data_IF_974626460883
#
_entry.id   IF_974626460883
#
_cell.length_a   1.000
_cell.length_b   1.000
_cell.length_c   1.000
_cell.angle_alpha   90.00
_cell.angle_beta   90.00
_cell.angle_gamma   90.00
#
_symmetry.space_group_name_H-M   'P 1'
#
loop_
_entity.id
_entity.type
_entity.pdbx_description
1 polymer ?
#
# COMPACT_ATOMS: atom_id res chain seq x y z
N UNK A 1 31.21 -57.63 30.76
CA UNK A 1 30.13 -58.88 30.83
C UNK A 1 28.77 -58.50 30.45
N UNK A 2 28.10 -58.72 29.59
CA UNK A 2 26.91 -58.78 28.79
C UNK A 2 25.79 -58.91 29.65
N UNK A 3 24.58 -58.54 29.12
CA UNK A 3 22.95 -58.63 29.08
C UNK A 3 22.13 -57.94 30.34
N UNK A 4 21.21 -57.64 29.60
CA UNK A 4 20.37 -57.46 28.67
C UNK A 4 18.81 -58.18 29.69
N UNK A 5 17.47 -57.22 28.93
CA UNK A 5 16.19 -57.54 29.64
C UNK A 5 15.80 -56.20 30.60
N UNK A 6 14.71 -55.41 30.09
CA UNK A 6 13.40 -55.46 29.46
C UNK A 6 12.35 -55.56 30.07
N UNK A 7 11.44 -54.65 29.86
CA UNK A 7 10.32 -54.28 29.34
C UNK A 7 9.32 -53.04 29.98
N UNK A 8 8.42 -52.69 29.68
CA UNK A 8 7.52 -52.02 29.41
C UNK A 8 6.81 -51.91 31.28
N UNK A 9 5.87 -50.80 31.57
CA UNK A 9 4.71 -50.45 31.15
C UNK A 9 4.52 -49.23 32.60
N UNK A 10 2.95 -48.26 31.40
CA UNK A 10 2.05 -47.42 32.50
C UNK A 10 2.71 -46.42 32.91
N UNK A 11 2.55 -45.07 31.96
CA UNK A 11 2.36 -43.70 32.97
C UNK A 11 1.15 -42.95 32.27
N UNK A 12 0.33 -42.76 33.42
CA UNK A 12 -1.13 -41.91 33.11
C UNK A 12 -0.68 -40.77 32.61
N UNK A 13 -1.93 -40.51 31.32
CA UNK A 13 -2.43 -39.01 30.95
C UNK A 13 -3.34 -38.66 31.48
N UNK A 14 -2.78 -37.64 32.86
CA UNK A 14 -3.91 -36.55 33.40
C UNK A 14 -4.37 -36.04 32.40
N UNK A 15 -5.85 -35.86 32.19
CA UNK A 15 -6.44 -34.89 31.18
C UNK A 15 -7.18 -34.34 32.49
N UNK A 16 -6.83 -32.83 32.66
CA UNK A 16 -7.26 -31.76 33.42
C UNK A 16 -7.57 -31.00 33.12
N UNK A 17 -9.16 -31.25 32.88
CA UNK A 17 -10.09 -30.04 31.72
C UNK A 17 -10.40 -29.28 32.76
N UNK A 18 -9.76 -27.80 32.46
CA UNK A 18 -10.51 -26.65 32.77
C UNK A 18 -11.69 -25.68 31.83
N UNK A 19 -12.53 -25.77 32.36
CA UNK A 19 -13.70 -25.08 31.65
C UNK A 19 -13.30 -23.60 32.23
N UNK A 20 -13.24 -22.74 31.47
CA UNK A 20 -13.22 -21.32 31.45
C UNK A 20 -12.80 -20.70 30.29
N UNK A 21 -13.28 -19.63 29.33
CA UNK A 21 -13.15 -18.51 29.38
C UNK A 21 -12.10 -18.45 28.00
N UNK A 22 -12.94 -19.08 26.39
CA UNK A 22 -12.26 -19.00 24.72
C UNK A 22 -11.21 -17.96 24.45
N UNK A 23 -9.58 -18.79 24.98
CA UNK A 23 -8.46 -18.33 23.99
C UNK A 23 -7.66 -19.68 23.60
N UNK A 24 -8.01 -19.83 22.34
CA UNK A 24 -7.11 -21.38 21.88
C UNK A 24 -5.71 -20.85 21.47
N UNK A 25 -5.10 -21.40 22.14
CA UNK A 25 -3.21 -21.32 21.98
C UNK A 25 -2.88 -22.41 21.98
N UNK A 26 -2.59 -23.07 20.16
CA UNK A 26 -2.07 -24.77 20.33
C UNK A 26 -0.79 -24.72 20.31
N UNK A 27 -0.13 -25.15 21.59
CA UNK A 27 1.61 -24.69 21.76
C UNK A 27 2.08 -25.98 21.14
N UNK A 28 2.41 -26.16 19.84
CA UNK A 28 3.55 -27.64 19.92
C UNK A 28 4.38 -27.01 20.19
N UNK A 29 4.91 -28.12 21.01
CA UNK A 29 6.28 -27.86 21.56
C UNK A 29 7.70 -29.03 20.73
N UNK A 30 7.59 -28.26 19.76
CA UNK A 30 9.05 -29.00 19.12
C UNK A 30 10.35 -28.62 19.25
N UNK A 31 11.12 -29.47 19.70
CA UNK A 31 12.77 -29.34 20.43
C UNK A 31 13.60 -29.34 19.10
N UNK A 32 14.09 -27.66 18.59
CA UNK A 32 15.52 -27.49 17.80
C UNK A 32 14.86 -26.47 16.96
N UNK A 33 15.66 -25.41 17.43
CA UNK A 33 15.76 -24.48 16.79
C UNK A 33 14.45 -22.66 17.19
N UNK A 34 15.48 -21.70 17.80
CA UNK A 34 15.22 -20.73 18.22
C UNK A 34 14.14 -19.82 17.13
N UNK A 35 12.43 -19.43 17.41
CA UNK A 35 11.97 -19.51 16.22
C UNK A 35 11.54 -17.85 17.31
N UNK A 36 12.53 -17.07 17.06
CA UNK A 36 12.15 -16.13 18.08
C UNK A 36 10.19 -15.24 18.43
N UNK A 37 9.88 -14.79 19.61
CA UNK A 37 8.93 -14.36 19.75
C UNK A 37 8.22 -13.40 18.90
N UNK A 38 6.92 -13.82 17.98
CA UNK A 38 6.45 -12.91 16.89
C UNK A 38 5.47 -12.21 17.75
N UNK A 39 5.36 -11.18 18.26
CA UNK A 39 4.59 -10.32 19.25
C UNK A 39 3.31 -10.04 18.10
N UNK A 40 2.51 -10.48 19.07
CA UNK A 40 0.89 -10.80 18.16
C UNK A 40 0.34 -9.32 18.81
N UNK A 41 0.61 -8.55 18.07
CA UNK A 41 -0.21 -6.81 18.26
C UNK A 41 -0.32 -6.34 16.88
N UNK A 42 -0.98 -6.79 15.96
CA UNK A 42 -2.13 -6.39 15.15
C UNK A 42 -2.82 -6.91 14.79
N UNK A 43 -4.47 -7.10 16.25
CA UNK A 43 -5.41 -7.47 15.89
C UNK A 43 -6.61 -6.59 15.20
N UNK A 44 -6.28 -7.03 14.02
CA UNK A 44 -7.45 -6.32 12.99
C UNK A 44 -8.82 -6.53 13.98
N UNK A 45 -8.75 -5.40 13.97
CA UNK A 45 -10.05 -5.13 14.58
C UNK A 45 -11.37 -4.58 13.34
N UNK A 46 -12.37 -6.16 13.32
CA UNK A 46 -12.70 -5.44 12.08
C UNK A 46 -13.77 -4.97 12.33
N UNK A 47 -14.00 -3.17 11.87
CA UNK A 47 -14.91 -2.56 12.01
C UNK A 47 -16.33 -2.70 11.25
N UNK A 48 -16.91 -3.73 11.66
CA UNK A 48 -17.88 -3.83 11.43
C UNK A 48 -19.12 -2.21 11.58
N UNK A 49 -19.01 -1.76 10.35
CA UNK A 49 -20.16 -0.78 10.01
C UNK A 49 -21.36 -1.24 10.26
N UNK A 50 -22.75 -0.41 10.75
CA UNK A 50 -23.68 -0.82 10.57
C UNK A 50 -24.34 -0.61 9.39
N UNK A 51 -24.03 -1.96 8.18
CA UNK A 51 -24.73 -2.57 7.25
C UNK A 51 -26.38 -1.80 6.73
N UNK A 52 -26.40 -0.61 6.66
CA UNK A 52 -27.74 0.16 5.83
C UNK A 52 -27.73 -1.16 4.80
N UNK A 53 -28.49 -1.93 4.80
CA UNK A 53 -28.98 -2.93 3.67
C UNK A 53 -29.17 -2.75 2.12
N UNK A 54 -28.55 -2.64 1.60
CA UNK A 54 -28.93 -2.37 0.26
C UNK A 54 -30.34 -2.94 -0.10
N UNK A 55 -30.95 -2.60 -1.08
CA UNK A 55 -32.42 -3.47 -1.67
C UNK A 55 -31.77 -4.82 -2.32
N UNK A 56 -32.04 -6.02 -2.54
CA UNK A 56 -31.82 -7.44 -2.97
C UNK A 56 -31.78 -6.91 -4.27
N UNK A 57 -30.38 -7.83 -4.54
CA UNK A 57 -30.68 -7.23 -6.55
C UNK A 57 -30.37 -6.09 -7.00
N UNK A 58 -29.91 -5.02 -6.13
CA UNK A 58 -29.58 -3.87 -6.24
C UNK A 58 -27.68 -3.64 -6.95
N UNK A 59 -27.22 -2.62 -7.44
CA UNK A 59 -25.83 -2.10 -7.69
C UNK A 59 -24.50 -2.56 -6.02
N UNK A 60 -25.25 -2.07 -4.82
CA UNK A 60 -25.10 -2.05 -3.33
C UNK A 60 -24.95 -3.25 -3.03
N UNK A 61 -26.07 -4.10 -3.70
CA UNK A 61 -26.18 -5.59 -2.87
C UNK A 61 -24.89 -6.56 -3.63
N UNK A 62 -24.72 -6.45 -5.14
CA UNK A 62 -23.61 -7.16 -5.65
C UNK A 62 -22.07 -6.57 -5.10
N UNK A 63 -22.28 -5.66 -4.86
CA UNK A 63 -20.96 -5.07 -4.21
C UNK A 63 -20.82 -5.58 -2.97
N UNK A 64 -20.95 -5.58 -2.05
CA UNK A 64 -21.64 -6.31 -0.80
C UNK A 64 -20.86 -7.84 -0.76
N UNK A 65 -21.85 -8.46 -1.76
CA UNK A 65 -21.51 -9.62 -1.89
C UNK A 65 -20.25 -10.09 -2.69
N UNK A 66 -19.59 -9.31 -3.59
CA UNK A 66 -18.21 -9.19 -4.05
C UNK A 66 -17.67 -8.66 -2.56
N UNK A 67 -17.50 -8.91 -1.18
CA UNK A 67 -17.07 -8.54 0.13
C UNK A 67 -16.47 -7.01 -0.29
N UNK A 68 -16.99 -5.96 -0.99
CA UNK A 68 -16.71 -4.84 -0.68
C UNK A 68 -17.79 -3.93 0.12
N UNK A 69 -17.23 -2.83 0.76
CA UNK A 69 -18.55 -2.23 1.65
C UNK A 69 -18.89 -0.74 0.59
N UNK A 70 -19.50 -0.99 0.35
CA UNK A 70 -20.24 -0.09 -0.74
C UNK A 70 -20.68 1.56 0.29
N UNK A 71 -20.48 2.83 0.13
CA UNK A 71 -20.42 3.65 0.68
C UNK A 71 -22.24 3.68 1.30
N UNK A 72 -22.55 4.30 2.20
CA UNK A 72 -23.75 3.78 3.21
C UNK A 72 -23.80 5.36 3.71
N UNK A 73 -24.81 5.95 4.51
CA UNK A 73 -25.12 6.54 5.28
C UNK A 73 -24.21 6.86 6.65
N UNK A 74 -23.74 5.84 7.17
CA UNK A 74 -22.31 5.67 8.16
C UNK A 74 -21.10 6.08 7.40
N UNK A 75 -20.94 5.81 6.55
CA UNK A 75 -19.63 5.87 5.78
C UNK A 75 -18.59 7.44 5.69
N UNK A 76 -17.98 7.36 6.78
CA UNK A 76 -17.66 8.74 7.51
C UNK A 76 -16.90 9.99 6.36
N UNK A 77 -17.10 11.15 6.43
CA UNK A 77 -16.41 12.46 5.55
C UNK A 77 -14.95 11.94 5.39
N UNK A 78 -13.82 11.02 6.15
CA UNK A 78 -12.75 11.10 5.80
C UNK A 78 -12.82 9.84 5.08
N UNK A 79 -13.37 8.73 4.80
CA UNK A 79 -13.41 7.34 4.01
C UNK A 79 -14.03 8.55 2.29
N UNK A 80 -14.79 8.92 2.57
CA UNK A 80 -15.26 10.10 1.35
C UNK A 80 -14.25 10.42 0.69
N UNK A 81 -13.54 11.55 1.39
CA UNK A 81 -12.64 12.32 1.09
C UNK A 81 -10.95 11.46 0.57
N UNK A 82 -11.27 10.24 1.13
CA UNK A 82 -9.98 9.20 0.57
C UNK A 82 -10.02 8.70 -1.26
N UNK A 83 -12.08 8.49 -1.12
CA UNK A 83 -12.26 8.03 -1.89
C UNK A 83 -11.89 8.86 -3.19
N UNK A 84 -12.19 10.37 -3.03
CA UNK A 84 -12.28 11.68 -4.04
C UNK A 84 -10.80 11.69 -4.73
N UNK A 85 -9.77 11.27 -3.50
CA UNK A 85 -8.40 11.33 -3.75
C UNK A 85 -7.60 10.20 -4.07
N UNK A 86 -8.28 9.13 -4.38
CA UNK A 86 -7.52 8.01 -4.83
C UNK A 86 -6.85 8.16 -6.25
N UNK A 87 -7.39 8.61 -7.04
CA UNK A 87 -7.58 9.23 -8.40
C UNK A 87 -5.94 9.95 -8.35
N UNK A 88 -5.50 10.59 -7.16
CA UNK A 88 -4.35 11.79 -7.51
C UNK A 88 -3.19 11.02 -7.71
N UNK A 89 -2.79 10.92 -8.70
CA UNK A 89 -1.41 10.64 -9.60
C UNK A 89 -0.71 11.47 -10.12
N UNK A 90 -1.39 12.93 -10.28
CA UNK A 90 -1.30 14.06 -11.36
C UNK A 90 0.44 14.72 -10.37
N UNK A 91 1.55 14.59 -11.20
CA UNK A 91 2.58 15.19 -10.55
C UNK A 91 2.75 16.75 -11.04
N UNK A 92 1.57 17.80 -10.94
CA UNK A 92 1.93 19.08 -11.59
C UNK A 92 0.85 20.06 -10.61
N UNK A 93 1.16 21.29 -10.41
CA UNK A 93 0.51 22.10 -10.13
C UNK A 93 -0.87 22.93 -10.71
N UNK A 94 -1.43 21.67 -11.52
CA UNK A 94 -2.58 21.94 -12.12
C UNK A 94 -3.50 21.28 -10.91
N UNK A 95 -4.77 21.70 -11.49
CA UNK A 95 -6.27 21.45 -10.37
C UNK A 95 -6.38 20.41 -11.37
N UNK A 96 -7.63 19.04 -10.96
CA UNK A 96 -8.04 17.67 -11.46
C UNK A 96 -9.09 17.97 -11.14
N UNK A 97 -9.73 18.31 -12.43
CA UNK A 97 -11.16 18.97 -12.86
C UNK A 97 -11.74 17.41 -13.28
N UNK A 98 -12.96 16.84 -12.37
CA UNK A 98 -13.77 15.47 -12.99
C UNK A 98 -15.00 16.15 -13.24
N UNK A 99 -15.24 15.88 -14.67
CA UNK A 99 -16.89 16.42 -14.66
C UNK A 99 -18.06 15.35 -14.56
N UNK A 100 -18.96 16.22 -14.47
CA UNK A 100 -20.42 15.50 -13.86
C UNK A 100 -20.39 14.08 -14.43
N UNK A 101 -21.06 13.24 -14.09
CA UNK A 101 -20.82 11.45 -14.53
C UNK A 101 -19.84 11.04 -15.42
N UNK A 102 -18.71 11.81 -14.90
CA UNK A 102 -17.58 10.65 -15.69
C UNK A 102 -17.27 10.03 -14.82
N UNK A 103 -17.67 9.58 -13.61
CA UNK A 103 -16.78 8.83 -12.76
C UNK A 103 -17.85 7.40 -12.50
N UNK A 104 -18.78 8.27 -12.46
CA UNK A 104 -20.66 7.12 -12.46
C UNK A 104 -21.72 7.75 -12.79
N UNK A 105 -22.69 7.13 -13.04
CA UNK A 105 -23.81 8.17 -13.17
C UNK A 105 -24.51 8.39 -12.26
N UNK A 106 -25.00 9.99 -12.62
CA UNK A 106 -25.11 11.05 -11.57
C UNK A 106 -23.86 11.34 -10.86
N UNK A 107 -22.51 10.91 -10.67
CA UNK A 107 -21.66 11.40 -9.91
C UNK A 107 -21.65 13.16 -9.90
N UNK A 108 -21.07 14.16 -9.15
CA UNK A 108 -21.21 15.45 -9.25
C UNK A 108 -20.30 15.76 -10.08
N UNK A 109 -19.91 16.88 -10.54
CA UNK A 109 -18.81 17.65 -11.18
C UNK A 109 -17.63 18.39 -9.31
N UNK A 110 -16.74 17.82 -9.73
CA UNK A 110 -15.60 18.65 -8.85
C UNK A 110 -14.18 18.67 -9.19
N UNK A 111 -13.71 19.80 -8.43
CA UNK A 111 -12.16 19.90 -8.40
C UNK A 111 -11.42 20.07 -7.34
N UNK A 112 -10.07 19.06 -7.76
CA UNK A 112 -9.37 18.95 -6.69
C UNK A 112 -7.95 20.45 -7.17
N UNK A 113 -7.84 20.97 -5.91
CA UNK A 113 -6.95 21.95 -6.43
C UNK A 113 -5.30 21.91 -5.69
N UNK A 114 -4.59 22.07 -6.69
CA UNK A 114 -3.36 21.81 -5.97
C UNK A 114 -2.87 22.57 -5.09
N UNK A 115 -1.86 22.02 -3.69
CA UNK A 115 -1.40 22.92 -3.11
C UNK A 115 -0.06 22.42 -2.87
N UNK A 116 0.83 23.74 -2.77
CA UNK A 116 2.32 23.54 -3.01
C UNK A 116 2.95 23.42 -1.35
N UNK A 117 3.83 22.81 -0.68
CA UNK A 117 4.44 22.81 0.06
C UNK A 117 5.87 23.10 0.19
N UNK A 118 6.66 24.00 1.60
CA UNK A 118 7.93 23.76 0.88
C UNK A 118 8.51 23.54 2.61
N UNK A 119 9.03 22.21 2.18
CA UNK A 119 9.73 21.38 3.23
C UNK A 119 11.27 21.21 2.59
N UNK A 120 12.18 22.18 4.04
CA UNK A 120 13.81 22.26 3.24
C UNK A 120 13.93 23.15 2.28
N UNK A 121 13.47 23.86 1.59
CA UNK A 121 13.59 24.38 0.49
C UNK A 121 13.05 23.73 -0.73
N UNK A 122 12.49 22.70 -0.76
CA UNK A 122 11.83 21.88 -1.67
C UNK A 122 10.47 21.62 -1.86
N UNK A 123 9.86 21.82 -3.20
CA UNK A 123 8.22 21.77 -3.47
C UNK A 123 7.76 20.51 -3.37
N UNK A 124 7.26 20.57 -2.58
CA UNK A 124 5.96 19.38 -2.65
C UNK A 124 4.78 19.70 -3.07
N UNK A 125 4.40 19.10 -4.06
CA UNK A 125 3.07 19.29 -4.89
C UNK A 125 1.74 18.56 -3.83
N UNK A 126 1.25 18.88 -3.50
CA UNK A 126 -0.90 17.96 -3.28
C UNK A 126 -1.74 18.59 -3.87
N UNK A 127 -2.79 17.80 -3.22
CA UNK A 127 -4.14 18.49 -3.48
C UNK A 127 -4.91 18.35 -2.23
N UNK A 128 -5.39 19.40 -2.44
CA UNK A 128 -6.69 19.95 -0.92
C UNK A 128 -7.74 19.03 -1.12
N UNK A 129 -7.66 18.40 0.29
CA UNK A 129 -8.98 17.68 0.82
C UNK A 129 -10.35 18.47 0.10
N UNK A 130 -11.55 17.59 -0.31
CA UNK A 130 -12.58 18.11 -0.73
C UNK A 130 -13.33 19.03 0.15
N UNK A 131 -13.74 20.26 -0.10
CA UNK A 131 -14.56 20.84 1.30
C UNK A 131 -16.12 20.15 1.31
N UNK A 132 -16.55 20.19 2.76
CA UNK A 132 -17.38 19.40 3.17
C UNK A 132 -18.73 19.36 2.23
N UNK A 133 -19.27 20.54 1.58
CA UNK A 133 -20.62 20.38 0.14
C UNK A 133 -20.04 19.31 -1.25
N UNK A 134 -18.72 19.13 -1.33
CA UNK A 134 -18.82 18.12 -2.16
C UNK A 134 -18.70 17.01 -1.58
N UNK A 135 -18.00 16.91 -0.40
CA UNK A 135 -18.00 15.26 -0.22
C UNK A 135 -19.34 14.61 0.62
N UNK A 136 -20.19 15.60 1.01
CA UNK A 136 -21.63 15.40 1.27
C UNK A 136 -22.55 15.44 -0.19
N UNK A 137 -22.13 15.73 -0.97
CA UNK A 137 -23.09 15.45 -2.66
C UNK A 137 -22.34 14.18 -3.19
N UNK A 138 -21.02 13.86 -3.03
CA UNK A 138 -20.77 12.51 -3.82
C UNK A 138 -21.26 11.44 -3.37
N UNK A 139 -20.89 11.61 -1.97
CA UNK A 139 -21.40 10.71 -0.47
C UNK A 139 -23.60 10.66 -0.95
N UNK A 140 -24.20 11.15 -0.96
CA UNK A 140 -25.15 10.62 -2.03
C UNK A 140 -25.81 10.41 -2.92
N UNK A 141 -24.72 10.92 -4.41
CA UNK A 141 -24.77 10.75 -5.59
C UNK A 141 -24.41 8.89 -5.17
N UNK A 142 -23.13 8.60 -4.47
CA UNK A 142 -23.10 7.13 -4.35
C UNK A 142 -24.31 6.25 -3.82
N UNK A 143 -24.81 6.83 -2.65
CA UNK A 143 -26.20 5.90 -2.16
C UNK A 143 -27.55 6.01 -3.24
N UNK A 144 -27.66 7.01 -4.37
CA UNK A 144 -28.94 6.87 -5.25
C UNK A 144 -28.20 6.05 -6.17
N UNK A 145 -26.86 5.77 -6.14
CA UNK A 145 -26.00 5.12 -7.78
C UNK A 145 -26.47 3.64 -6.93
N UNK A 146 -26.42 3.34 -6.22
CA UNK A 146 -26.07 1.96 -5.52
C UNK A 146 -27.23 1.65 -5.19
N UNK A 147 -28.40 2.30 -5.27
CA UNK A 147 -30.16 1.43 -5.37
C UNK A 147 -30.59 1.24 -6.23
N UNK A 148 -29.50 1.31 -7.70
CA UNK A 148 -29.80 1.10 -8.73
C UNK A 148 -30.18 -0.51 -9.35
N UNK A 149 -30.59 -1.04 -9.98
CA UNK A 149 -31.08 -2.10 -10.08
C UNK A 149 -29.58 -2.84 -11.11
N UNK A 150 -29.17 -3.76 -10.91
CA UNK A 150 -28.01 -4.59 -11.30
C UNK A 150 -28.00 -5.31 -12.82
N UNK A 151 -27.34 -4.76 -13.89
CA UNK A 151 -27.52 -5.74 -14.96
C UNK A 151 -26.20 -6.13 -15.30
N UNK A 152 -26.06 -7.52 -16.13
CA UNK A 152 -24.55 -8.53 -16.10
C UNK A 152 -23.73 -7.28 -17.07
N UNK A 153 -24.83 -6.46 -17.81
CA UNK A 153 -24.29 -5.57 -19.19
C UNK A 153 -23.37 -4.55 -18.77
N UNK A 154 -23.44 -3.99 -17.57
CA UNK A 154 -23.24 -2.14 -17.15
C UNK A 154 -21.84 -2.18 -16.70
N UNK A 155 -21.23 -1.75 -17.93
CA UNK A 155 -19.76 -1.07 -17.24
C UNK A 155 -19.46 -0.31 -15.67
N UNK A 156 -21.00 0.40 -15.54
CA UNK A 156 -21.32 1.45 -14.50
C UNK A 156 -20.98 0.17 -13.17
N UNK A 157 -20.84 -1.17 -12.91
CA UNK A 157 -20.80 -1.43 -11.81
C UNK A 157 -19.35 -1.47 -11.46
N UNK A 158 -18.56 -1.33 -12.62
CA UNK A 158 -16.84 -1.63 -12.24
C UNK A 158 -16.63 0.28 -11.74
N UNK A 159 -17.49 1.03 -12.31
CA UNK A 159 -17.14 2.43 -11.90
C UNK A 159 -17.62 2.56 -10.46
N UNK A 160 -18.84 1.93 -10.12
CA UNK A 160 -19.64 2.45 -8.79
C UNK A 160 -17.99 0.99 -7.35
N UNK A 161 -17.67 0.07 -7.91
CA UNK A 161 -16.96 -0.69 -7.30
C UNK A 161 -15.43 0.19 -7.09
N UNK A 162 -15.70 1.23 -8.02
CA UNK A 162 -14.08 1.95 -7.63
C UNK A 162 -14.19 3.47 -7.09
N UNK A 163 -15.62 3.93 -7.14
CA UNK A 163 -16.25 5.45 -6.31
C UNK A 163 -16.67 5.48 -5.83
N UNK A 164 -17.78 4.21 -5.39
CA UNK A 164 -18.61 4.68 -4.52
C UNK A 164 -18.55 2.75 -3.27
N UNK A 165 -17.53 2.07 -3.21
CA UNK A 165 -16.85 1.20 -2.25
C UNK A 165 -15.55 1.94 -1.14
N UNK A 166 -15.60 1.65 -0.08
CA UNK A 166 -14.68 1.97 0.72
C UNK A 166 -13.73 1.21 0.54
N UNK A 167 -12.34 2.27 -0.12
CA UNK A 167 -11.00 1.56 -0.72
C UNK A 167 -9.99 0.77 0.49
N UNK A 168 -9.71 -0.23 -0.21
CA UNK A 168 -8.93 -0.73 0.83
C UNK A 168 -7.10 -0.32 0.07
N UNK A 169 -5.90 -0.62 0.71
CA UNK A 169 -4.90 -0.23 -0.15
C UNK A 169 -4.41 -1.35 -1.43
N UNK A 170 -5.18 -2.34 -1.40
CA UNK A 170 -5.03 -3.43 -2.36
C UNK A 170 -5.68 -2.91 -3.83
N UNK A 171 -7.24 -2.37 -2.95
CA UNK A 171 -7.88 -1.91 -4.39
C UNK A 171 -7.51 -0.62 -5.11
N UNK A 172 -7.35 0.43 -4.25
CA UNK A 172 -6.11 1.79 -5.03
C UNK A 172 -5.01 0.92 -5.60
N UNK A 173 -4.66 0.09 -5.22
CA UNK A 173 -3.52 -0.11 -6.10
C UNK A 173 -3.62 -1.32 -7.79
N UNK A 174 -5.34 -1.47 -7.55
CA UNK A 174 -5.34 -2.48 -8.83
C UNK A 174 -6.25 -1.23 -9.54
N UNK A 175 -6.98 -0.47 -8.98
CA UNK A 175 -7.33 0.78 -9.10
C UNK A 175 -6.22 1.89 -10.56
N UNK A 176 -5.19 1.54 -9.91
CA UNK A 176 -3.78 2.22 -10.69
C UNK A 176 -2.86 0.95 -11.48
N UNK A 177 -3.76 -0.01 -11.55
CA UNK A 177 -3.27 -1.05 -12.68
C UNK A 177 -1.71 -1.55 -12.21
N UNK A 178 -1.75 -1.74 -10.97
CA UNK A 178 -0.64 -2.73 -10.33
C UNK A 178 -1.62 -4.41 -10.03
N UNK A 179 -0.24 -4.94 -9.96
CA UNK A 179 -0.96 -6.22 -9.53
C UNK A 179 -0.16 -6.43 -8.43
N UNK A 180 -1.47 -7.42 -7.73
CA UNK A 180 -0.71 -8.00 -6.73
C UNK A 180 0.21 -9.11 -6.39
N UNK A 181 1.64 -8.82 -5.93
CA UNK A 181 2.82 -9.84 -6.02
C UNK A 181 2.25 -10.88 -4.89
N UNK A 182 2.01 -12.10 -5.51
CA UNK A 182 1.99 -13.81 -5.20
C UNK A 182 3.30 -14.95 -5.18
N UNK A 183 3.97 -13.98 -6.19
CA UNK A 183 5.32 -15.27 -6.18
C UNK A 183 6.47 -15.03 -5.91
N UNK A 184 6.99 -16.19 -5.11
CA UNK A 184 8.49 -16.05 -4.49
C UNK A 184 9.50 -15.65 -4.98
N UNK A 185 9.76 -15.52 -6.22
CA UNK A 185 10.97 -14.76 -7.43
C UNK A 185 10.50 -13.45 -7.53
N UNK A 186 9.55 -13.27 -7.86
CA UNK A 186 9.16 -11.69 -7.72
C UNK A 186 9.34 -11.04 -6.22
N UNK A 187 9.06 -11.83 -5.46
CA UNK A 187 9.60 -11.14 -4.23
C UNK A 187 11.12 -11.21 -3.87
N UNK A 188 11.32 -12.07 -4.40
CA UNK A 188 13.41 -11.92 -4.34
C UNK A 188 13.77 -10.89 -5.19
N UNK A 189 13.43 -10.71 -6.06
CA UNK A 189 13.64 -9.70 -7.12
C UNK A 189 13.25 -8.19 -6.16
N UNK A 190 12.07 -8.06 -5.60
CA UNK A 190 11.85 -6.75 -5.10
C UNK A 190 13.01 -6.58 -3.68
N UNK A 191 13.16 -7.77 -2.87
CA UNK A 191 13.32 -7.63 -1.74
C UNK A 191 15.28 -7.36 -1.86
N UNK A 192 15.78 -7.98 -2.88
CA UNK A 192 17.26 -7.84 -3.54
C UNK A 192 17.60 -6.89 -4.64
N UNK A 193 16.38 -5.99 -4.76
CA UNK A 193 16.04 -4.49 -5.84
C UNK A 193 16.99 -3.47 -4.82
N UNK A 194 17.24 -3.75 -4.02
CA UNK A 194 18.17 -2.72 -3.15
C UNK A 194 17.52 -2.16 -2.17
N UNK A 195 16.37 -1.83 -1.81
CA UNK A 195 15.83 -1.07 -0.83
C UNK A 195 16.20 -1.72 0.80
N UNK A 196 17.03 -2.70 0.67
CA UNK A 196 17.46 -4.03 2.11
C UNK A 196 18.55 -3.98 1.56
N UNK A 197 19.58 -2.93 0.58
CA UNK A 197 21.29 -2.99 0.74
C UNK A 197 21.85 -1.31 1.09
N UNK A 198 23.21 -1.61 1.29
CA UNK A 198 23.74 -0.18 1.63
C UNK A 198 24.66 -0.09 0.28
N UNK A 199 24.75 1.19 -0.28
CA UNK A 199 25.74 1.34 -1.44
C UNK A 199 25.89 2.85 -0.65
N UNK A 200 27.87 2.66 -1.22
CA UNK A 200 28.19 3.52 -0.27
C UNK A 200 28.15 3.90 1.02
N UNK A 201 28.10 5.06 1.56
CA UNK A 201 27.44 5.44 2.84
C UNK A 201 26.04 5.44 2.81
N UNK A 202 25.29 5.13 1.78
CA UNK A 202 23.63 5.39 1.92
C UNK A 202 23.41 3.87 2.29
N UNK A 203 22.81 3.71 3.48
CA UNK A 203 21.80 2.30 3.70
C UNK A 203 19.82 2.79 3.79
N UNK A 204 19.81 2.09 2.22
CA UNK A 204 18.16 1.97 1.90
C UNK A 204 17.43 1.95 2.77
N UNK A 205 17.68 0.96 3.69
CA UNK A 205 16.84 0.08 4.50
C UNK A 205 15.97 1.36 5.65
N UNK A 206 17.19 2.50 5.77
CA UNK A 206 16.54 3.70 7.02
C UNK A 206 16.22 4.66 5.92
N UNK A 207 15.77 4.52 4.86
CA UNK A 207 15.27 5.37 3.89
C UNK A 207 13.58 5.04 3.36
N UNK A 208 13.00 3.53 4.38
CA UNK A 208 11.75 3.16 3.99
C UNK A 208 10.91 2.93 5.13
N UNK A 209 9.76 2.97 5.00
CA UNK A 209 8.63 2.33 6.32
C UNK A 209 8.33 1.10 6.67
N UNK A 210 8.68 -0.13 5.35
CA UNK A 210 7.89 -0.57 5.18
C UNK A 210 8.37 -1.54 5.89
N UNK A 211 9.25 -2.16 6.23
CA UNK A 211 10.13 -2.68 7.43
C UNK A 211 10.26 -1.71 8.63
N UNK A 212 9.49 -2.08 9.50
CA UNK A 212 9.54 -0.98 10.84
C UNK A 212 11.65 -0.82 11.69
N UNK A 213 11.98 -0.08 12.08
CA UNK A 213 12.98 0.23 12.67
C UNK A 213 13.62 -0.95 13.51
N UNK A 214 12.57 -0.99 14.16
CA UNK A 214 12.65 -2.47 15.58
C UNK A 214 12.47 -3.47 14.87
N UNK A 215 12.12 -3.86 13.28
CA UNK A 215 11.97 -5.00 12.71
C UNK A 215 13.21 -5.09 11.42
N UNK A 216 13.90 -4.14 11.83
CA UNK A 216 15.12 -4.10 10.71
C UNK A 216 16.03 -5.35 11.25
N UNK A 217 16.44 -4.84 11.95
CA UNK A 217 17.81 -5.87 12.75
C UNK A 217 17.58 -7.82 12.60
N UNK A 218 15.82 -8.24 12.81
CA UNK A 218 15.90 -9.39 12.69
C UNK A 218 15.74 -9.47 11.19
N UNK A 219 15.03 -8.47 10.34
CA UNK A 219 15.13 -8.74 9.35
C UNK A 219 16.29 -9.10 8.18
N UNK A 220 17.20 -8.18 8.67
CA UNK A 220 18.56 -8.29 7.73
C UNK A 220 19.47 -9.37 8.21
N UNK A 221 19.31 -9.56 9.78
CA UNK A 221 20.46 -10.40 10.44
C UNK A 221 21.86 -10.17 10.57
N UNK A 222 22.69 -11.07 10.74
CA UNK A 222 23.96 -10.65 9.76
C UNK A 222 24.26 -10.12 8.68
N UNK A 223 23.53 -9.83 7.64
CA UNK A 223 24.00 -9.34 7.07
C UNK A 223 23.58 -7.44 7.13
N UNK A 224 23.12 -7.43 8.54
CA UNK A 224 23.13 -6.16 8.62
C UNK A 224 24.30 -4.95 9.20
N UNK A 225 25.48 -5.90 9.31
CA UNK A 225 27.17 -5.71 9.44
C UNK A 225 27.74 -5.44 8.49
N UNK A 226 27.30 -5.38 7.51
CA UNK A 226 27.93 -5.82 6.15
C UNK A 226 27.17 -4.76 5.14
N UNK A 227 26.43 -5.12 3.42
CA UNK A 227 26.40 -4.17 3.00
C UNK A 227 24.30 -4.84 2.54
N UNK A 228 23.77 -5.42 3.86
CA UNK A 228 22.65 -5.73 3.73
C UNK A 228 21.98 -6.81 2.70
N UNK A 229 21.05 -6.72 2.16
CA UNK A 229 20.74 -8.07 0.59
C UNK A 229 21.45 -7.39 -0.39
N UNK A 230 22.29 -8.12 -1.09
CA UNK A 230 22.85 -7.11 -2.39
C UNK A 230 22.02 -7.53 -3.76
N UNK A 231 22.00 -8.61 -3.78
CA UNK A 231 21.33 -8.93 -4.57
C UNK A 231 20.06 -9.76 -4.54
N UNK A 232 19.00 -10.90 -5.09
CA UNK A 232 18.03 -11.95 -5.79
C UNK A 232 18.51 -13.46 -4.76
N UNK A 233 19.79 -13.15 -5.09
CA UNK A 233 20.51 -14.61 -4.52
C UNK A 233 20.89 -14.70 -2.74
N UNK A 234 20.77 -13.19 -2.59
CA UNK A 234 20.90 -12.94 -1.25
C UNK A 234 19.92 -13.06 -0.29
N UNK A 235 18.74 -13.31 -0.71
CA UNK A 235 17.41 -13.10 -0.45
C UNK A 235 16.99 -15.03 0.04
N UNK A 236 17.65 -14.90 1.83
CA UNK A 236 16.43 -16.01 2.38
C UNK A 236 15.02 -16.29 2.09
N UNK A 237 14.62 -17.42 2.45
CA UNK A 237 13.25 -17.48 2.61
C UNK A 237 12.17 -16.75 4.20
N UNK A 238 13.11 -16.46 4.70
CA UNK A 238 12.52 -15.84 5.66
C UNK A 238 12.31 -13.98 5.63
N UNK A 239 12.99 -13.39 4.68
CA UNK A 239 13.22 -12.71 4.23
C UNK A 239 11.53 -12.28 3.11
N UNK A 240 11.30 -13.48 2.21
CA UNK A 240 10.27 -13.68 1.51
C UNK A 240 9.03 -13.63 2.39
N UNK A 241 8.84 -14.48 3.42
CA UNK A 241 7.95 -14.45 4.42
C UNK A 241 7.46 -13.40 4.95
N UNK A 242 8.81 -12.62 5.67
CA UNK A 242 8.17 -11.04 6.52
C UNK A 242 8.00 -10.24 5.14
N UNK A 243 8.07 -10.26 4.35
CA UNK A 243 7.54 -9.32 3.10
C UNK A 243 6.08 -9.80 2.80
N UNK A 244 6.07 -11.09 2.38
CA UNK A 244 4.73 -11.82 2.19
C UNK A 244 3.56 -11.23 3.36
N UNK A 245 4.39 -11.70 5.00
CA UNK A 245 3.17 -11.19 5.77
C UNK A 245 3.09 -9.50 5.74
N UNK A 246 3.74 -8.76 6.15
CA UNK A 246 3.69 -7.87 6.09
C UNK A 246 2.57 -6.91 4.70
N UNK A 247 2.69 -7.67 3.44
CA UNK A 247 2.10 -7.39 2.44
C UNK A 247 0.05 -7.68 2.69
N UNK A 248 -0.21 -9.05 2.91
CA UNK A 248 -1.11 -9.04 3.60
C UNK A 248 -1.41 -8.26 4.53
N UNK A 249 -1.19 -7.69 5.50
CA UNK A 249 -1.61 -6.92 6.35
C UNK A 249 -1.65 -5.53 6.07
N UNK A 250 -0.69 -4.93 5.30
CA UNK A 250 -0.94 -3.86 5.11
C UNK A 250 -1.94 -3.51 3.41
N UNK A 251 -2.12 -4.38 2.62
CA UNK A 251 -3.20 -4.75 1.85
C UNK A 251 -4.68 -4.35 2.10
N UNK A 252 -4.75 -4.85 3.10
CA UNK A 252 -6.28 -5.31 4.24
C UNK A 252 -6.47 -4.23 4.73
N UNK A 253 -5.55 -3.32 5.13
CA UNK A 253 -5.90 -1.62 5.79
C UNK A 253 -7.03 -1.18 4.64
N UNK A 254 -8.06 0.00 5.41
CA UNK A 254 -8.26 0.76 4.57
C UNK A 254 -7.50 1.94 4.30
N UNK A 255 -7.68 2.10 2.68
CA UNK A 255 -6.53 3.38 2.13
C UNK A 255 -7.03 4.69 2.82
N UNK A 256 -5.91 5.38 2.83
CA UNK A 256 -5.76 6.90 3.47
C UNK A 256 -5.11 7.88 2.35
N UNK A 257 -4.95 8.53 2.02
CA UNK A 257 -3.90 9.63 1.79
C UNK A 257 -4.29 10.59 1.84
N UNK A 258 -3.37 11.31 2.87
CA UNK A 258 -3.07 12.39 3.33
C UNK A 258 -1.93 13.18 2.65
N UNK A 259 -1.08 12.35 1.80
CA UNK A 259 -0.05 13.28 1.12
C UNK A 259 0.35 13.02 0.05
N UNK A 260 0.32 13.23 -1.28
CA UNK A 260 1.38 12.47 -2.28
C UNK A 260 2.28 12.04 -1.84
N UNK A 261 3.19 11.48 -2.53
CA UNK A 261 4.75 10.72 -1.93
C UNK A 261 5.60 11.83 -1.43
N UNK A 262 6.30 11.59 -0.48
CA UNK A 262 7.17 12.46 0.11
C UNK A 262 8.21 11.59 0.62
N UNK A 263 9.75 11.32 0.09
CA UNK A 263 10.43 10.57 0.33
C UNK A 263 10.40 10.50 1.95
N UNK A 264 11.02 9.50 2.54
CA UNK A 264 11.22 9.45 4.10
C UNK A 264 11.88 10.10 4.57
N UNK A 265 13.10 10.88 4.18
CA UNK A 265 14.19 11.81 4.83
C UNK A 265 13.63 13.42 4.63
N UNK A 266 12.94 13.63 3.91
CA UNK A 266 11.44 14.99 3.74
C UNK A 266 10.93 14.58 4.92
N UNK A 267 9.98 13.46 5.02
CA UNK A 267 8.93 13.24 5.92
C UNK A 267 9.70 13.88 7.49
N UNK A 268 10.50 13.07 7.78
CA UNK A 268 11.84 13.09 9.04
C UNK A 268 11.88 14.63 9.54
N UNK A 269 11.95 14.80 8.43
CA UNK A 269 12.71 16.80 8.20
C UNK A 269 11.51 18.10 8.40
N UNK A 270 10.27 17.35 8.22
CA UNK A 270 9.06 18.03 8.75
C UNK A 270 8.09 18.19 9.65
N UNK A 271 8.53 19.38 10.28
CA UNK A 271 8.26 19.79 11.62
C UNK A 271 6.51 19.93 11.54
N UNK A 272 5.84 20.16 10.44
CA UNK A 272 4.65 20.74 10.60
C UNK A 272 3.48 19.65 10.65
N UNK A 273 3.90 18.67 11.34
CA UNK A 273 2.69 17.60 11.66
C UNK A 273 2.81 16.58 12.21
N UNK A 274 1.64 16.63 13.13
CA UNK A 274 1.32 15.71 14.33
C UNK A 274 1.06 14.29 14.37
N UNK A 275 0.62 13.64 12.73
CA UNK A 275 0.15 12.62 12.47
C UNK A 275 1.24 12.04 11.55
N UNK A 276 2.57 11.26 11.20
CA UNK A 276 3.48 11.00 10.60
C UNK A 276 3.29 9.58 9.69
N UNK A 277 1.97 9.73 9.20
CA UNK A 277 2.18 8.52 8.42
C UNK A 277 2.35 8.55 6.95
N UNK A 278 3.18 7.88 6.43
CA UNK A 278 3.21 7.82 5.38
C UNK A 278 2.52 6.51 4.79
N UNK A 279 1.83 7.34 2.88
CA UNK A 279 0.75 7.03 2.27
C UNK A 279 1.29 5.41 2.44
N UNK A 280 0.45 4.70 2.88
CA UNK A 280 0.90 3.14 2.88
C UNK A 280 0.67 2.52 1.67
N UNK A 281 -0.31 2.89 0.44
CA UNK A 281 0.13 2.98 -0.87
C UNK A 281 0.79 2.89 -1.42
N UNK A 282 1.53 3.89 -1.37
CA UNK A 282 2.99 4.36 -2.06
C UNK A 282 4.41 3.11 -2.19
N UNK A 283 4.82 2.16 -0.17
CA UNK A 283 5.13 1.53 -0.37
C UNK A 283 4.90 0.15 -0.62
N UNK A 284 3.36 -0.04 -0.46
CA UNK A 284 2.61 -1.15 -0.83
C UNK A 284 2.62 -1.44 -2.79
N UNK A 285 3.02 -0.12 -3.21
CA UNK A 285 3.24 0.08 -4.81
C UNK A 285 4.42 -0.79 -4.54
N UNK A 286 5.79 -0.43 -4.34
CA UNK A 286 6.98 -0.83 -4.44
C UNK A 286 7.38 -2.46 -3.64
N UNK A 287 6.60 -2.43 -2.84
CA UNK A 287 7.07 -3.81 -2.28
C UNK A 287 6.14 -5.35 -2.71
N UNK A 288 4.58 -4.76 -2.69
CA UNK A 288 3.85 -5.53 -2.79
C UNK A 288 3.11 -5.85 -4.14
N UNK A 289 3.39 -5.34 -5.10
CA UNK A 289 2.83 -5.11 -6.38
C UNK A 289 4.49 -6.56 -7.42
N UNK A 290 3.80 -6.57 -8.47
CA UNK A 290 4.40 -7.30 -9.40
C UNK A 290 5.67 -5.75 -10.06
N UNK A 291 6.97 -6.20 -9.99
CA UNK A 291 7.73 -4.94 -10.29
C UNK A 291 7.72 -4.40 -11.89
N UNK A 292 7.48 -3.85 -11.92
CA UNK A 292 6.96 -2.98 -13.21
C UNK A 292 8.30 -1.32 -13.50
N UNK A 293 8.49 -1.10 -14.89
CA UNK A 293 9.28 0.02 -15.28
C UNK A 293 8.70 1.11 -15.29
N UNK A 294 9.31 2.06 -15.38
CA UNK A 294 8.56 3.84 -14.58
C UNK A 294 8.39 4.01 -16.10
N UNK A 295 8.71 3.35 -17.03
CA UNK A 295 8.07 3.78 -18.97
C UNK A 295 6.65 2.98 -19.03
N UNK A 296 6.52 1.72 -18.22
CA UNK A 296 5.38 0.92 -18.40
C UNK A 296 4.14 0.97 -17.89
N UNK A 297 4.47 1.93 -16.33
CA UNK A 297 3.74 2.63 -15.61
C UNK A 297 2.83 4.04 -16.48
N UNK A 298 3.83 5.06 -16.61
CA UNK A 298 3.56 6.11 -17.39
C UNK A 298 2.56 5.94 -18.91
N UNK A 299 2.75 4.87 -19.29
CA UNK A 299 2.34 4.57 -21.38
C UNK A 299 1.23 3.58 -21.02
N UNK A 300 1.79 2.48 -19.74
CA UNK A 300 0.13 1.99 -19.76
C UNK A 300 -0.75 2.01 -18.75
N UNK A 301 -0.48 2.62 -17.83
CA UNK A 301 -1.31 2.53 -16.89
C UNK A 301 -1.57 4.51 -16.58
N UNK A 302 -0.89 5.60 -16.84
CA UNK A 302 -0.87 6.91 -16.50
C UNK A 302 -1.97 7.49 -18.26
N UNK A 303 -1.35 6.88 -19.21
CA UNK A 303 -1.52 6.90 -20.34
C UNK A 303 -0.71 7.83 -20.85
N UNK A 304 0.23 8.45 -20.46
CA UNK A 304 1.53 9.37 -20.66
C UNK A 304 2.31 9.13 -21.72
N UNK A 305 3.11 10.13 -21.97
CA UNK A 305 4.27 10.23 -23.06
C UNK A 305 5.85 10.67 -21.56
N UNK A 306 6.56 9.41 -22.13
CA UNK A 306 7.77 9.73 -21.67
C UNK A 306 8.62 10.86 -21.89
N UNK A 307 9.50 11.60 -21.06
CA UNK A 307 10.00 12.76 -21.29
C UNK A 307 11.51 12.09 -21.81
N UNK A 308 12.20 12.55 -22.45
CA UNK A 308 12.90 12.07 -23.13
C UNK A 308 14.30 12.58 -22.15
N UNK A 309 14.61 13.46 -21.15
CA UNK A 309 15.52 13.55 -20.38
C UNK A 309 14.41 14.32 -19.37
N UNK A 310 15.12 14.45 -17.80
CA UNK A 310 14.26 14.81 -17.19
C UNK A 310 14.74 16.54 -16.62
N UNK A 311 13.30 17.10 -17.17
CA UNK A 311 14.26 18.86 -16.98
C UNK A 311 13.83 19.19 -15.36
N UNK A 312 15.48 19.43 -15.07
CA UNK A 312 15.79 19.58 -13.51
C UNK A 312 15.11 20.65 -12.93
N UNK A 313 14.28 21.07 -12.55
CA UNK A 313 14.12 21.99 -11.25
C UNK A 313 14.63 21.91 -10.05
N UNK A 314 15.71 22.72 -9.57
CA UNK A 314 16.26 22.31 -8.35
C UNK A 314 15.18 22.58 -6.93
N UNK A 315 14.23 23.13 -7.18
CA UNK A 315 13.47 23.30 -6.35
C UNK A 315 12.57 21.88 -6.08
N UNK A 316 12.25 21.31 -7.33
CA UNK A 316 11.59 20.12 -6.63
C UNK A 316 11.43 18.97 -5.75
N UNK A 317 11.15 18.50 -5.21
CA UNK A 317 11.18 17.35 -4.29
C UNK A 317 11.87 16.46 -4.67
N UNK A 318 11.42 15.74 -5.84
CA UNK A 318 11.90 14.55 -6.82
C UNK A 318 13.81 14.91 -7.82
N UNK A 319 14.29 16.71 -7.43
CA UNK A 319 14.95 16.46 -8.15
C UNK A 319 16.46 15.77 -7.40
N UNK A 320 17.41 14.98 -8.28
CA UNK A 320 18.34 14.17 -8.26
C UNK A 320 19.49 15.25 -8.41
N UNK A 321 20.36 15.39 -7.36
CA UNK A 321 21.36 16.21 -7.85
C UNK A 321 22.92 15.79 -8.62
N UNK A 322 22.70 14.00 -9.03
CA UNK A 322 23.13 13.46 -10.04
C UNK A 322 22.32 12.85 -11.10
N UNK A 323 22.88 12.90 -12.17
CA UNK A 323 22.11 12.33 -12.94
C UNK A 323 22.03 11.21 -13.05
N UNK A 324 21.11 10.44 -12.97
CA UNK A 324 20.50 8.84 -13.13
C UNK A 324 20.49 8.63 -14.35
N UNK A 325 20.76 7.81 -14.82
CA UNK A 325 20.78 7.25 -16.46
C UNK A 325 19.63 5.55 -16.10
N UNK A 326 19.05 5.88 -17.58
CA UNK A 326 17.73 4.80 -17.32
C UNK A 326 16.80 4.91 -16.47
N UNK A 327 16.53 6.38 -16.11
CA UNK A 327 15.38 6.25 -14.89
C UNK A 327 14.32 5.35 -15.62
N UNK A 328 13.78 5.45 -17.08
CA UNK A 328 12.55 4.86 -17.54
C UNK A 328 12.56 3.42 -17.24
N UNK A 329 14.08 2.76 -17.43
CA UNK A 329 13.78 0.99 -17.24
C UNK A 329 13.96 0.91 -15.76
N UNK A 330 14.05 1.55 -14.91
CA UNK A 330 14.19 1.62 -13.34
C UNK A 330 12.68 0.68 -12.76
N UNK A 331 13.15 -0.34 -12.32
CA UNK A 331 11.57 -1.11 -11.79
C UNK A 331 11.30 -0.54 -10.23
N UNK A 332 9.97 -0.46 -10.19
CA UNK A 332 9.42 -0.55 -9.02
C UNK A 332 10.04 -0.30 -7.68
N UNK A 333 10.71 -1.66 -7.09
CA UNK A 333 11.86 -1.57 -6.23
C UNK A 333 12.71 -1.00 -6.22
N UNK A 334 13.41 0.19 -6.96
CA UNK A 334 14.71 0.53 -7.04
C UNK A 334 14.74 1.87 -6.09
N UNK A 335 15.58 2.23 -5.65
CA UNK A 335 15.63 3.42 -4.38
C UNK A 335 16.27 4.87 -4.87
N UNK A 336 17.09 4.54 -5.91
CA UNK A 336 17.77 5.88 -6.34
C UNK A 336 17.60 7.76 -5.04
N UNK A 337 18.70 7.03 -4.44
CA UNK A 337 18.76 8.10 -3.11
C UNK A 337 17.87 8.12 -1.97
N UNK A 338 16.94 7.16 -2.38
CA UNK A 338 15.91 7.48 -1.89
C UNK A 338 14.82 7.64 -2.10
N UNK A 339 14.59 8.18 -3.21
CA UNK A 339 13.38 8.70 -3.52
C UNK A 339 12.89 8.20 -4.61
N UNK A 340 12.91 6.69 -5.25
CA UNK A 340 12.49 6.17 -5.60
C UNK A 340 11.44 5.72 -6.89
N UNK A 341 10.72 5.00 -7.11
CA UNK A 341 9.57 4.84 -8.42
C UNK A 341 9.15 6.18 -8.58
N UNK A 342 8.31 6.59 -7.60
CA UNK A 342 7.34 7.74 -7.63
C UNK A 342 7.99 8.82 -8.53
N UNK A 343 9.54 9.06 -7.86
CA UNK A 343 10.07 10.40 -8.43
C UNK A 343 10.40 10.22 -9.97
N UNK A 344 10.69 8.88 -10.26
CA UNK A 344 11.16 8.21 -11.57
C UNK A 344 10.25 8.63 -12.67
N UNK A 345 8.33 8.39 -12.02
CA UNK A 345 7.57 8.67 -12.76
C UNK A 345 7.30 9.99 -12.54
N UNK A 346 7.34 10.88 -11.62
CA UNK A 346 7.09 12.55 -11.81
C UNK A 346 8.32 13.18 -12.77
N UNK A 347 9.43 13.17 -12.61
CA UNK A 347 10.54 13.31 -13.41
C UNK A 347 10.54 13.41 -14.91
N UNK A 348 9.53 11.86 -15.16
CA UNK A 348 9.62 11.51 -16.72
C UNK A 348 8.01 11.83 -17.68
N UNK A 349 7.10 11.63 -16.15
CA UNK A 349 5.84 12.29 -17.11
C UNK A 349 5.62 13.29 -17.67
N UNK A 350 5.06 12.97 -18.80
CA UNK A 350 4.57 14.06 -19.78
C UNK A 350 3.08 13.62 -20.28
N UNK A 351 2.01 14.21 -20.14
CA UNK A 351 0.53 13.86 -20.12
C UNK A 351 0.76 14.25 -21.79
N UNK A 352 -0.65 13.61 -21.92
CA UNK A 352 -0.85 13.50 -23.60
C UNK A 352 -1.60 14.16 -23.98
#
# INVERSE_FOLDING_TARGET
MAISTGYLKGGVVGLTAIIGGTGFGLGFYSSGGYLGEIDSADVVTELSSPISKYADGSLGDKLSKDKLAPVNTGTSDSIIENILMQGTLFFGNVPIVYPKDQLFSGSPRFTLKPLVKVVNGKNFYFYEKPVKNTVDAFKEACQVALQGSYSKDSGELQKLENWCSEPKVKHVLKRHGFEINSDDEAFKEVIGGGWFKKENDVKYWEKQTFIKKELINSFLGEKLNNKGIEDSNSVDRSHILSVKYRCRALLEKPFSRKSFYMPKNYWDQDNSHVNKNLDEFQEAAIFCTTPRTVEDYITKTLQGSVKGESEIDTSDACYLSNHVSGLKDKKTYWPFGGNGFWCGVRLLYKPR
#
